data_IF_967865318429
#
_entry.id   IF_967865318429
#
_cell.length_a   1.000
_cell.length_b   1.000
_cell.length_c   1.000
_cell.angle_alpha   90.00
_cell.angle_beta   90.00
_cell.angle_gamma   90.00
#
_symmetry.space_group_name_H-M   'P 1'
#
loop_
_entity.id
_entity.type
_entity.pdbx_description
1 polymer ?
#
# COMPACT_ATOMS: atom_id res chain seq x y z
N UNK A 1 19.32 9.71 1.13
CA UNK A 1 19.05 9.90 -0.70
C UNK A 1 18.09 10.45 -0.82
N UNK A 2 18.23 11.73 -1.28
CA UNK A 2 17.34 12.14 -2.42
C UNK A 2 16.61 11.64 -3.10
N UNK A 3 15.62 11.91 -3.36
CA UNK A 3 14.31 10.56 -4.16
C UNK A 3 12.46 11.25 -4.17
N UNK A 4 12.39 11.52 -5.81
CA UNK A 4 11.32 11.20 -5.96
C UNK A 4 10.37 10.80 -6.20
N UNK A 5 9.42 10.79 -6.50
CA UNK A 5 8.15 9.61 -7.12
C UNK A 5 8.26 9.07 -8.53
N UNK A 6 8.01 7.88 -8.42
CA UNK A 6 7.95 6.80 -9.66
C UNK A 6 6.81 6.91 -9.94
N UNK A 7 6.49 7.26 -10.98
CA UNK A 7 4.90 7.20 -11.70
C UNK A 7 4.83 6.29 -12.22
N UNK A 8 4.11 4.80 -12.12
CA UNK A 8 4.11 3.48 -12.39
C UNK A 8 2.68 3.79 -13.63
N UNK A 9 1.82 4.30 -13.09
CA UNK A 9 0.41 4.15 -13.64
C UNK A 9 -0.19 2.74 -13.49
N UNK A 10 -0.05 2.24 -12.18
CA UNK A 10 -0.34 0.66 -12.01
C UNK A 10 -0.04 1.05 -10.48
N UNK A 11 -1.05 -0.87 -10.05
CA UNK A 11 -1.08 -0.97 -8.51
C UNK A 11 0.07 -0.61 -7.50
N UNK A 12 1.29 -0.59 -8.11
CA UNK A 12 2.98 -0.31 -7.43
C UNK A 12 2.28 0.93 -6.93
N UNK A 13 1.61 2.31 -7.11
CA UNK A 13 1.97 3.78 -6.94
C UNK A 13 0.87 3.49 -5.34
N UNK A 14 0.25 2.77 -5.21
CA UNK A 14 -0.56 2.14 -3.98
C UNK A 14 0.14 1.35 -3.17
N UNK A 15 1.44 0.94 -3.32
CA UNK A 15 2.02 -0.08 -2.49
C UNK A 15 2.96 0.54 -1.69
N UNK A 16 3.50 0.28 -0.58
CA UNK A 16 4.86 0.76 0.09
C UNK A 16 5.91 0.20 -0.77
N UNK A 17 6.44 0.94 -1.88
CA UNK A 17 7.45 0.41 -2.43
C UNK A 17 8.97 1.54 -2.89
N UNK A 18 10.13 1.09 -2.46
CA UNK A 18 10.83 1.55 -3.21
C UNK A 18 11.52 1.43 -4.77
N UNK A 19 11.38 1.77 -5.81
CA UNK A 19 12.30 1.33 -6.69
C UNK A 19 13.34 1.77 -6.99
N UNK A 20 14.25 0.31 -7.83
CA UNK A 20 16.07 0.90 -7.73
C UNK A 20 16.50 -1.05 -7.48
N UNK A 21 17.86 -0.52 -7.89
CA UNK A 21 18.51 -1.83 -6.75
C UNK A 21 19.05 -1.61 -5.41
N UNK A 22 18.49 -2.87 -4.70
CA UNK A 22 18.59 -2.16 -3.32
C UNK A 22 18.52 -3.75 -2.48
N UNK A 23 18.60 -4.35 -1.25
CA UNK A 23 18.13 -5.29 -1.03
C UNK A 23 16.23 -5.67 -1.10
N UNK A 24 15.89 -6.61 -1.20
CA UNK A 24 14.59 -7.36 -1.14
C UNK A 24 13.25 -6.48 -0.67
N UNK A 25 13.65 -5.93 0.52
CA UNK A 25 13.20 -5.27 1.65
C UNK A 25 13.94 -4.44 2.61
N UNK A 26 13.23 -3.17 2.20
CA UNK A 26 14.20 -1.77 3.66
C UNK A 26 13.42 -1.43 4.63
N UNK A 27 14.32 -0.89 5.44
CA UNK A 27 13.36 0.08 6.21
C UNK A 27 14.28 1.16 5.60
N UNK A 28 12.99 2.19 5.37
CA UNK A 28 12.83 3.77 4.83
C UNK A 28 12.06 4.67 6.17
N UNK A 29 13.14 5.80 6.29
CA UNK A 29 13.27 7.07 7.05
C UNK A 29 12.80 8.24 6.68
N UNK A 30 12.15 9.00 6.92
CA UNK A 30 12.05 10.25 6.39
C UNK A 30 12.96 10.99 7.51
N UNK A 31 13.45 12.18 7.28
CA UNK A 31 13.95 13.41 8.02
C UNK A 31 13.17 13.91 9.32
N UNK A 32 11.92 13.49 9.26
CA UNK A 32 10.70 14.09 10.78
C UNK A 32 10.92 12.91 11.17
N UNK A 33 11.39 11.51 11.15
CA UNK A 33 11.38 10.15 11.97
C UNK A 33 10.30 9.53 11.96
N UNK A 34 9.22 9.82 10.56
CA UNK A 34 8.70 8.81 10.41
C UNK A 34 9.22 7.81 9.41
N UNK A 35 8.61 6.51 10.03
CA UNK A 35 9.66 5.29 9.06
C UNK A 35 8.35 4.49 8.65
N UNK A 36 8.86 2.88 7.33
CA UNK A 36 8.12 2.37 6.78
C UNK A 36 8.76 1.60 6.42
N UNK A 37 8.24 -0.31 6.32
CA UNK A 37 8.80 -1.04 5.40
C UNK A 37 8.57 -0.78 4.49
N UNK A 38 9.44 -0.67 3.33
CA UNK A 38 9.36 -0.98 1.81
C UNK A 38 9.54 -2.17 1.10
N UNK A 39 8.86 -2.69 0.28
CA UNK A 39 9.61 -3.97 -0.18
C UNK A 39 10.52 -3.17 -2.05
N UNK A 40 11.17 -3.50 -2.30
CA UNK A 40 12.36 -2.87 -3.20
C UNK A 40 11.80 -3.81 -4.85
N UNK A 41 11.48 -3.02 -5.69
CA UNK A 41 11.33 -2.85 -7.19
C UNK A 41 11.87 -2.46 -8.07
N UNK A 42 12.14 -3.47 -9.04
CA UNK A 42 12.57 -2.94 -10.45
C UNK A 42 11.32 -2.66 -11.53
N UNK A 43 11.65 -0.83 -11.51
CA UNK A 43 10.89 -0.66 -12.72
C UNK A 43 11.65 0.49 -13.57
N UNK A 44 11.49 -0.04 -14.82
CA UNK A 44 11.94 0.83 -16.02
C UNK A 44 13.21 2.18 -15.58
N UNK A 45 14.14 1.64 -15.20
CA UNK A 45 14.99 2.64 -14.99
C UNK A 45 14.93 3.61 -13.42
N UNK A 46 13.90 3.60 -12.98
CA UNK A 46 13.35 4.62 -12.18
C UNK A 46 13.87 4.33 -10.64
N UNK A 47 14.47 5.39 -10.02
CA UNK A 47 15.00 5.02 -9.05
C UNK A 47 14.06 6.18 -7.97
N UNK A 48 13.69 5.53 -7.13
CA UNK A 48 12.69 6.43 -6.68
C UNK A 48 11.32 5.61 -5.27
N UNK A 49 10.50 6.46 -5.01
CA UNK A 49 9.59 5.73 -3.93
C UNK A 49 8.43 6.05 -5.15
N UNK A 50 7.47 5.05 -4.33
CA UNK A 50 6.01 4.79 -4.85
C UNK A 50 5.40 6.14 -4.24
N UNK A 51 4.07 6.20 -4.52
CA UNK A 51 3.37 7.48 -4.19
C UNK A 51 2.75 7.04 -2.80
N UNK A 52 2.44 6.04 -2.40
CA UNK A 52 1.80 5.90 -1.21
C UNK A 52 3.42 6.37 0.02
N UNK A 53 4.53 5.31 -0.33
CA UNK A 53 5.28 5.09 0.73
C UNK A 53 5.51 6.84 0.47
N UNK A 54 5.48 7.26 -0.04
CA UNK A 54 5.80 9.05 -0.32
C UNK A 54 5.12 9.87 0.47
N UNK A 55 3.84 9.42 0.44
CA UNK A 55 2.60 9.99 0.99
C UNK A 55 2.74 9.34 3.03
N UNK A 56 2.84 8.50 2.91
CA UNK A 56 2.88 8.25 4.14
C UNK A 56 4.04 8.48 4.89
N UNK A 57 5.39 8.64 4.16
CA UNK A 57 6.27 9.66 4.99
C UNK A 57 6.29 10.68 5.01
N UNK A 58 5.79 11.72 4.13
CA UNK A 58 5.91 13.13 3.83
C UNK A 58 4.18 13.34 3.34
N UNK A 59 3.36 13.33 4.40
CA UNK A 59 2.02 13.36 4.05
C UNK A 59 1.85 14.91 3.65
N UNK A 60 2.39 15.99 3.63
CA UNK A 60 2.47 17.64 3.56
C UNK A 60 2.91 17.72 2.05
N UNK A 61 3.65 16.91 1.40
CA UNK A 61 4.07 17.18 0.04
C UNK A 61 3.24 17.09 -0.74
N UNK A 62 3.41 18.07 -1.78
CA UNK A 62 2.58 17.88 -3.14
C UNK A 62 2.90 16.98 -4.43
N UNK A 63 3.11 15.49 -4.03
CA UNK A 63 3.90 14.03 -4.42
C UNK A 63 3.00 14.13 -6.06
N UNK A 64 1.83 14.49 -5.58
CA UNK A 64 0.93 13.89 -7.14
C UNK A 64 0.74 15.78 -8.23
N UNK A 65 0.89 16.64 -7.29
CA UNK A 65 0.91 18.11 -7.96
C UNK A 65 2.40 18.98 -8.50
N UNK A 66 3.05 18.54 -7.81
CA UNK A 66 4.42 19.09 -8.82
C UNK A 66 5.60 18.17 -8.17
N UNK A 67 6.61 18.42 -9.00
CA UNK A 67 7.89 17.54 -8.67
C UNK A 67 8.59 17.77 -7.44
N UNK A 68 8.41 17.10 -6.65
CA UNK A 68 9.03 16.69 -5.59
C UNK A 68 10.34 15.78 -5.24
N UNK A 69 11.04 16.14 -4.26
CA UNK A 69 12.60 15.40 -4.18
C UNK A 69 13.09 15.53 -3.18
N UNK A 70 12.87 14.89 -1.98
CA UNK A 70 13.33 14.98 -0.55
C UNK A 70 14.02 13.96 -0.12
N UNK A 71 14.84 13.91 0.99
CA UNK A 71 15.93 13.49 1.72
C UNK A 71 14.89 11.91 2.51
N UNK A 72 15.40 10.76 2.17
CA UNK A 72 15.38 9.45 2.56
C UNK A 72 16.70 8.42 3.26
N UNK A 73 16.29 7.81 4.23
CA UNK A 73 17.55 7.39 4.79
C UNK A 73 16.50 5.73 4.26
N UNK A 74 17.45 5.46 3.77
CA UNK A 74 17.05 3.10 2.96
C UNK A 74 18.44 2.49 3.85
N UNK A 75 17.87 1.55 4.58
CA UNK A 75 18.53 0.47 5.52
C UNK A 75 18.11 -0.62 4.85
N UNK A 76 18.56 -1.61 4.76
CA UNK A 76 18.48 -3.01 4.97
C UNK A 76 17.73 -3.30 5.87
N UNK A 77 16.52 -4.57 5.70
CA UNK A 77 15.30 -4.88 6.64
C UNK A 77 15.13 -6.37 6.15
N UNK A 78 14.76 -7.08 6.99
CA UNK A 78 14.25 -8.42 6.68
C UNK A 78 12.49 -8.22 7.74
N UNK A 79 11.85 -7.89 7.19
CA UNK A 79 10.47 -7.88 7.25
C UNK A 79 9.87 -9.40 8.26
N UNK A 80 9.35 -8.63 9.25
CA UNK A 80 8.27 -10.18 9.80
C UNK A 80 7.36 -10.36 9.40
N UNK A 81 6.49 -11.92 8.94
CA UNK A 81 5.55 -11.94 8.45
C UNK A 81 4.19 -11.57 9.58
N UNK A 82 3.14 -11.12 9.24
CA UNK A 82 2.07 -10.35 9.89
C UNK A 82 1.67 -12.08 10.33
N UNK A 83 1.10 -12.03 11.74
CA UNK A 83 0.51 -13.13 12.24
C UNK A 83 -1.43 -13.31 12.07
N UNK A 84 -1.49 -11.52 11.96
CA UNK A 84 -3.34 -11.43 11.71
C UNK A 84 -3.27 -10.04 11.10
N UNK A 85 -4.00 -10.12 9.69
CA UNK A 85 -4.49 -9.00 9.66
C UNK A 85 -6.11 -8.92 9.35
N UNK A 86 -6.55 -7.84 9.66
CA UNK A 86 -8.57 -7.50 9.29
C UNK A 86 -8.18 -6.37 8.33
N UNK A 87 -9.17 -7.22 7.37
CA UNK A 87 -9.26 -6.37 6.32
C UNK A 87 -11.08 -5.83 6.13
N UNK A 88 -11.51 -4.68 5.54
CA UNK A 88 -12.55 -4.60 5.56
C UNK A 88 -12.89 -4.11 3.44
N UNK A 89 -13.44 -4.83 2.60
CA UNK A 89 -13.46 -4.98 1.30
C UNK A 89 -14.54 -4.84 0.84
N UNK A 90 -14.52 -4.09 -0.93
CA UNK A 90 -15.88 -4.29 -1.37
C UNK A 90 -16.41 -6.11 -1.65
N UNK A 91 -17.82 -5.85 -1.61
CA UNK A 91 -18.32 -7.01 -1.79
C UNK A 91 -18.15 -8.01 -3.06
N UNK A 92 -17.65 -9.00 -2.56
CA UNK A 92 -17.33 -10.23 -4.37
C UNK A 92 -15.46 -10.18 -3.82
N UNK A 93 -15.02 -9.08 -3.45
CA UNK A 93 -13.11 -9.50 -3.36
C UNK A 93 -13.32 -10.84 -2.21
N UNK A 94 -12.44 -11.71 -2.63
CA UNK A 94 -11.91 -12.73 -1.97
C UNK A 94 -10.74 -12.76 -1.32
N UNK A 95 -10.20 -14.05 -0.61
CA UNK A 95 -9.07 -14.01 0.52
C UNK A 95 -7.80 -14.25 -0.73
N UNK A 96 -8.66 -15.32 -1.53
CA UNK A 96 -7.75 -15.60 -3.02
C UNK A 96 -7.14 -14.53 -3.74
N UNK A 97 -8.15 -13.27 -3.76
CA UNK A 97 -7.69 -12.09 -4.50
C UNK A 97 -7.10 -10.96 -3.64
N UNK A 98 -7.06 -11.07 -2.64
CA UNK A 98 -6.08 -10.06 -1.62
C UNK A 98 -4.61 -10.80 -1.52
N UNK A 99 -4.99 -12.08 -1.17
CA UNK A 99 -3.58 -12.45 -1.12
C UNK A 99 -2.40 -12.68 -2.37
N UNK A 100 -3.02 -12.67 -3.54
CA UNK A 100 -2.45 -12.60 -4.53
C UNK A 100 -1.73 -11.50 -5.08
N UNK A 101 -2.64 -10.08 -4.70
CA UNK A 101 -2.11 -9.11 -4.83
C UNK A 101 -1.24 -8.15 -3.52
N UNK A 102 -1.30 -8.75 -2.34
CA UNK A 102 -0.72 -8.08 -1.13
C UNK A 102 0.72 -8.95 -0.97
N UNK A 103 0.53 -10.34 -1.01
CA UNK A 103 1.41 -10.89 -0.55
C UNK A 103 3.17 -10.55 -0.97
N UNK A 104 3.54 -10.78 0.03
CA UNK A 104 5.20 -10.02 -0.22
C UNK A 104 5.15 -9.02 0.44
N UNK A 105 4.22 -8.06 0.36
CA UNK A 105 4.42 -6.50 0.54
C UNK A 105 3.79 -6.14 1.16
N UNK A 106 4.56 -5.20 2.76
CA UNK A 106 4.56 -4.56 3.55
C UNK A 106 2.89 -4.00 3.81
N UNK A 107 2.22 -4.77 4.96
CA UNK A 107 1.17 -3.85 5.52
C UNK A 107 0.57 -2.93 6.30
N UNK A 108 0.13 -1.64 5.83
CA UNK A 108 0.14 -0.72 6.74
C UNK A 108 -1.26 -0.56 6.87
N UNK A 109 -2.11 -0.22 8.26
CA UNK A 109 -3.83 0.34 8.50
C UNK A 109 -3.93 1.61 7.84
N UNK A 110 -5.23 1.56 7.20
CA UNK A 110 -5.46 2.36 6.19
C UNK A 110 -6.46 2.12 5.12
N UNK A 111 -6.42 2.80 3.76
CA UNK A 111 -6.57 2.51 2.70
C UNK A 111 -5.81 1.69 1.81
N UNK A 112 -6.46 0.94 1.45
CA UNK A 112 -5.41 -0.27 0.17
C UNK A 112 -6.54 -0.28 -1.06
N UNK A 113 -5.60 -0.45 -2.31
CA UNK A 113 -5.98 -0.41 -3.37
C UNK A 113 -5.90 -1.59 -4.20
N UNK A 114 -7.21 -2.80 -4.61
CA UNK A 114 -6.87 -3.48 -5.26
C UNK A 114 -7.47 -3.84 -6.94
N UNK A 115 -6.97 -4.53 -7.41
CA UNK A 115 -6.95 -4.42 -8.96
C UNK A 115 -8.16 -6.24 -8.71
N UNK A 116 -9.39 -5.45 -9.29
CA UNK A 116 -10.58 -6.76 -9.53
C UNK A 116 -11.38 -6.41 -11.19
N UNK A 117 -11.92 -7.29 -11.20
CA UNK A 117 -12.51 -7.24 -12.38
C UNK A 117 -12.49 -6.09 -13.92
N UNK A 118 -11.05 -6.05 -13.93
CA UNK A 118 -10.56 -4.77 -14.51
C UNK A 118 -9.88 -3.27 -13.83
N UNK A 119 -10.92 -2.97 -12.76
CA UNK A 119 -10.95 -2.02 -12.21
C UNK A 119 -9.84 -1.66 -10.84
N UNK A 120 -9.89 -0.67 -10.43
CA UNK A 120 -9.53 -0.28 -9.09
C UNK A 120 -10.64 -0.42 -7.73
N UNK A 121 -10.51 -1.35 -6.52
CA UNK A 121 -11.13 -1.19 -5.93
C UNK A 121 -10.52 -0.50 -4.76
N UNK A 122 -11.28 0.11 -3.39
CA UNK A 122 -10.85 0.42 -2.47
C UNK A 122 -10.99 -0.23 -1.27
N UNK A 123 -10.47 -0.85 -0.78
CA UNK A 123 -10.77 -1.29 0.71
C UNK A 123 -9.71 -0.68 2.10
N UNK A 124 -9.87 -1.33 3.04
CA UNK A 124 -9.56 -0.82 3.96
C UNK A 124 -8.66 -1.80 5.10
N UNK A 125 -7.30 -1.76 5.62
CA UNK A 125 -6.76 -2.77 6.18
C UNK A 125 -7.08 -1.98 8.00
N UNK A 126 -7.78 -2.80 8.67
CA UNK A 126 -7.91 -1.96 9.83
C UNK A 126 -7.01 -2.34 10.80
N UNK A 127 -6.04 -3.72 10.68
CA UNK A 127 -5.53 -4.36 11.65
C UNK A 127 -4.52 -4.86 11.04
N UNK A 128 -2.92 -4.65 11.21
CA UNK A 128 -1.82 -5.45 10.92
C UNK A 128 -1.21 -6.09 12.48
N UNK A 129 -0.85 -6.93 12.92
CA UNK A 129 -0.74 -7.59 13.80
C UNK A 129 0.93 -8.72 13.39
N UNK A 130 1.67 -8.43 13.80
CA UNK A 130 2.64 -6.84 14.41
C UNK A 130 2.59 -5.89 13.27
N UNK A 131 2.27 -4.40 13.64
CA UNK A 131 2.78 -3.82 12.49
C UNK A 131 4.05 -3.63 11.61
N UNK A 132 3.46 -3.23 10.33
CA UNK A 132 4.72 -2.93 9.49
C UNK A 132 5.43 -4.55 9.39
N UNK A 133 4.63 -5.43 8.91
CA UNK A 133 4.63 -6.50 8.36
C UNK A 133 4.71 -7.03 7.15
N UNK A 134 4.37 -7.92 6.86
CA UNK A 134 4.47 -7.98 5.30
C UNK A 134 3.60 -9.89 5.42
N UNK A 135 2.68 -9.52 4.33
CA UNK A 135 1.53 -10.39 4.55
C UNK A 135 2.17 -12.04 3.56
N UNK A 136 1.98 -13.14 4.14
CA UNK A 136 2.38 -13.80 3.88
C UNK A 136 1.14 -15.25 3.68
N UNK A 137 1.68 -16.44 3.48
CA UNK A 137 0.80 -17.24 3.36
C UNK A 137 0.59 -18.03 4.87
N UNK A 138 1.43 -17.93 5.82
CA UNK A 138 0.59 -18.50 6.89
C UNK A 138 0.01 -17.00 7.88
N UNK A 139 0.02 -15.85 7.42
CA UNK A 139 -0.95 -15.12 8.03
C UNK A 139 -2.39 -15.42 8.09
N UNK A 140 -2.79 -15.23 9.24
CA UNK A 140 -4.31 -15.13 9.49
C UNK A 140 -5.21 -14.16 9.03
N UNK A 141 -5.83 -14.45 7.70
CA UNK A 141 -6.28 -13.11 7.24
C UNK A 141 -7.88 -13.04 7.31
N UNK A 142 -8.62 -12.02 7.96
CA UNK A 142 -10.24 -11.82 8.55
C UNK A 142 -10.31 -10.94 7.55
N UNK A 143 -11.44 -11.29 6.72
CA UNK A 143 -11.87 -10.22 5.37
C UNK A 143 -13.15 -10.37 6.16
N UNK A 144 -14.11 -8.83 6.32
CA UNK A 144 -15.03 -8.33 6.32
C UNK A 144 -15.54 -7.44 4.92
N UNK A 145 -16.70 -7.69 4.35
CA UNK A 145 -17.23 -7.20 2.89
C UNK A 145 -18.07 -6.02 4.21
N UNK A 146 -17.65 -4.51 3.14
CA UNK A 146 -18.68 -3.48 3.40
C UNK A 146 -19.81 -3.84 2.57
N UNK A 147 -20.63 -3.40 3.88
CA UNK A 147 -22.35 -3.56 2.89
C UNK A 147 -22.29 -2.60 2.07
N UNK A 148 -22.85 -2.95 0.93
CA UNK A 148 -23.45 -2.33 -0.26
C UNK A 148 -24.83 -1.16 0.30
N UNK A 149 -24.80 -0.12 0.55
CA UNK A 149 -25.50 0.87 1.15
C UNK A 149 -26.38 1.11 0.42
N UNK A 150 -27.97 0.44 -0.36
CA UNK A 150 -28.76 0.16 -0.66
C UNK A 150 -29.47 2.00 -0.74
N UNK A 151 -28.81 2.73 -1.46
CA UNK A 151 -29.58 4.36 -0.95
C UNK A 151 -30.56 4.25 -2.14
N UNK A 152 -31.54 3.43 -1.95
CA UNK A 152 -32.88 3.12 -2.56
C UNK A 152 -33.13 4.97 -2.75
N UNK A 153 -33.03 5.05 -4.51
CA UNK A 153 -33.49 6.31 -5.20
C UNK A 153 -34.47 5.99 -5.06
N UNK A 154 -35.73 6.65 -3.93
CA UNK A 154 -36.84 7.16 -4.06
C UNK A 154 -37.33 7.76 -5.29
N UNK A 155 -37.49 7.86 -6.28
CA UNK A 155 -38.45 8.10 -7.77
C UNK A 155 -39.61 8.77 -6.84
N UNK A 156 -39.73 9.82 -5.90
CA UNK A 156 -41.40 10.67 -5.66
C UNK A 156 -41.99 11.11 -7.16
N UNK A 157 -42.73 10.58 -7.90
CA UNK A 157 -43.36 11.44 -8.72
C UNK A 157 -44.01 12.46 -8.53
N UNK A 158 -43.53 13.77 -9.31
CA UNK A 158 -44.11 14.97 -8.90
C UNK A 158 -44.99 15.14 -8.27
#
# INVERSE_FOLDING_TARGET
MRLGVCKTSTILDYRLVVFGDFSPYVLVRSVEGRWAVAKTERWRGCVGVSRELALYLYPYYGWGRVPVETDFIIEQTEPQPARRVVMVVPFGITEAVVRRQLAGYPLVEGSVALEYLEHIEFGEIATVEPPMSVLTDSTQLKIFEKPVEDDTVVFGRR
#
